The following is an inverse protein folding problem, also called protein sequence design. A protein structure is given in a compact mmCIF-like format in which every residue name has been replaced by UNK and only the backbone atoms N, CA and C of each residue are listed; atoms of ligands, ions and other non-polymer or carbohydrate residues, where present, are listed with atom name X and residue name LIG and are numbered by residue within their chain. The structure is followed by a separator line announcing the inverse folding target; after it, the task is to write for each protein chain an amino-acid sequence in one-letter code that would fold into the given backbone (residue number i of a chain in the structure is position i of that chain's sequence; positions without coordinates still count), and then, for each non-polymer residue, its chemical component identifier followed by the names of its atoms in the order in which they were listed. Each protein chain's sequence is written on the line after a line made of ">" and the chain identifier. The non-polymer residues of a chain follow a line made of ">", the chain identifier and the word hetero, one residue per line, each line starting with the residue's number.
data_IF_966636037320
#
_entry.id   IF_966636037320
#
_cell.length_a   1.000
_cell.length_b   1.000
_cell.length_c   1.000
_cell.angle_alpha   90.00
_cell.angle_beta   90.00
_cell.angle_gamma   90.00
#
_symmetry.space_group_name_H-M   'P 1'
#
loop_
_entity.id
_entity.type
_entity.pdbx_description
1 polymer ?
#
# COMPACT_ATOMS: atom_id res chain seq x y z
N UNK A 1 -21.06 33.97 53.74
CA UNK A 1 -21.88 33.18 52.77
C UNK A 1 -20.19 32.49 52.10
N UNK A 2 -20.11 31.50 52.79
CA UNK A 2 -19.05 30.45 52.94
C UNK A 2 -18.77 29.37 52.17
N UNK A 3 -18.09 28.99 51.10
CA UNK A 3 -18.14 27.80 50.74
C UNK A 3 -16.90 27.33 51.22
N UNK A 4 -17.53 25.43 51.47
CA UNK A 4 -16.55 24.57 51.53
C UNK A 4 -16.63 23.57 50.62
N UNK A 5 -14.98 23.49 49.88
CA UNK A 5 -15.00 22.55 49.23
C UNK A 5 -15.13 20.78 49.52
N UNK A 6 -16.05 20.36 48.37
CA UNK A 6 -16.58 19.04 48.45
C UNK A 6 -15.51 18.01 47.78
N UNK A 7 -15.42 16.69 48.30
CA UNK A 7 -14.74 16.09 48.36
C UNK A 7 -14.80 14.67 46.70
N UNK A 8 -13.68 14.50 45.99
CA UNK A 8 -14.30 13.66 45.11
C UNK A 8 -13.98 12.08 45.95
N UNK A 9 -15.03 10.83 45.20
CA UNK A 9 -14.68 9.80 45.21
C UNK A 9 -13.44 9.22 44.70
N UNK A 10 -13.27 7.56 45.31
CA UNK A 10 -11.63 7.03 44.52
C UNK A 10 -12.86 6.34 43.53
N UNK A 11 -11.77 6.32 42.44
CA UNK A 11 -11.57 5.43 41.36
C UNK A 11 -11.27 3.86 41.45
N UNK A 12 -12.57 3.58 41.29
CA UNK A 12 -12.95 1.66 41.89
C UNK A 12 -11.71 0.83 40.30
N UNK A 13 -10.87 0.41 40.59
CA UNK A 13 -10.11 -0.53 39.43
C UNK A 13 -11.33 -1.63 39.23
N UNK A 14 -12.14 -1.82 37.65
CA UNK A 14 -12.78 -2.71 37.52
C UNK A 14 -11.47 -3.20 36.49
N UNK A 15 -11.58 -4.80 36.56
CA UNK A 15 -11.09 -5.92 35.92
C UNK A 15 -11.67 -5.83 34.67
N UNK A 16 -11.30 -5.50 33.42
CA UNK A 16 -12.19 -5.81 32.04
C UNK A 16 -10.97 -7.11 31.19
N UNK A 17 -11.74 -8.45 30.78
CA UNK A 17 -11.21 -9.01 30.33
C UNK A 17 -10.69 -8.55 28.63
N UNK A 18 -9.59 -9.10 28.39
CA UNK A 18 -8.68 -8.45 26.99
C UNK A 18 -9.99 -9.03 26.13
N UNK A 19 -9.91 -8.13 25.01
CA UNK A 19 -10.43 -8.24 23.63
C UNK A 19 -10.13 -9.75 22.86
N UNK A 20 -10.94 -10.87 22.41
CA UNK A 20 -10.91 -11.84 21.96
C UNK A 20 -10.15 -11.86 20.54
N UNK A 21 -8.87 -12.59 20.22
CA UNK A 21 -7.98 -12.81 19.53
C UNK A 21 -8.84 -13.20 18.48
N UNK A 22 -8.55 -13.05 17.26
CA UNK A 22 -8.24 -13.67 15.56
C UNK A 22 -7.89 -15.20 15.63
N UNK A 23 -8.57 -16.20 15.37
CA UNK A 23 -8.26 -17.44 15.08
C UNK A 23 -8.08 -17.63 13.45
N UNK A 24 -6.62 -17.50 12.81
CA UNK A 24 -6.53 -18.00 12.01
C UNK A 24 -6.50 -19.44 11.38
N UNK A 25 -7.35 -19.30 10.00
CA UNK A 25 -7.54 -20.96 8.97
C UNK A 25 -6.01 -21.92 9.45
N UNK A 26 -6.37 -23.06 9.40
CA UNK A 26 -5.08 -24.17 9.80
C UNK A 26 -4.01 -23.92 9.57
N UNK A 27 -4.16 -23.45 7.82
CA UNK A 27 -2.62 -23.61 7.06
C UNK A 27 -2.16 -22.57 7.22
N UNK A 28 -2.29 -21.44 8.15
CA UNK A 28 -1.60 -20.38 8.28
C UNK A 28 -1.08 -20.55 9.53
N UNK A 29 -0.92 -21.66 10.75
CA UNK A 29 0.21 -21.44 11.82
C UNK A 29 1.60 -21.47 11.16
N UNK A 30 1.67 -21.98 10.14
CA UNK A 30 3.41 -22.58 9.81
C UNK A 30 3.99 -20.78 10.04
N UNK A 31 3.29 -20.05 9.30
CA UNK A 31 4.21 -18.97 9.04
C UNK A 31 4.23 -18.13 10.45
N UNK A 32 3.49 -18.58 11.23
CA UNK A 32 3.71 -18.23 12.58
C UNK A 32 4.58 -18.42 13.58
N UNK A 33 4.70 -19.97 13.41
CA UNK A 33 5.97 -20.39 14.22
C UNK A 33 7.64 -20.10 13.14
N UNK A 34 7.11 -19.55 11.84
CA UNK A 34 8.45 -19.44 11.77
C UNK A 34 8.88 -17.57 11.59
N UNK A 35 7.50 -16.96 12.20
CA UNK A 35 8.41 -15.61 12.74
C UNK A 35 8.69 -15.87 14.47
N UNK A 36 7.86 -16.62 15.11
CA UNK A 36 8.72 -16.77 16.66
C UNK A 36 10.09 -17.60 16.49
N UNK A 37 10.28 -18.02 15.60
CA UNK A 37 11.77 -18.81 15.58
C UNK A 37 13.00 -17.67 15.06
N UNK A 38 13.17 -16.32 14.55
CA UNK A 38 13.45 -15.61 13.91
C UNK A 38 13.73 -14.46 15.21
N UNK A 39 12.66 -13.89 15.77
CA UNK A 39 12.60 -12.92 17.04
C UNK A 39 13.18 -13.72 18.74
N UNK A 40 13.29 -14.38 18.70
CA UNK A 40 13.99 -14.93 19.95
C UNK A 40 15.28 -15.28 19.49
N UNK A 41 16.41 -14.34 20.27
CA UNK A 41 17.76 -14.61 20.39
C UNK A 41 17.94 -16.20 21.46
N UNK A 42 18.59 -16.86 21.09
CA UNK A 42 19.05 -17.88 21.52
C UNK A 42 19.22 -17.93 22.81
N UNK A 43 18.81 -17.88 24.42
CA UNK A 43 20.16 -18.03 25.08
C UNK A 43 19.79 -19.47 25.58
N UNK A 44 20.81 -20.19 25.64
CA UNK A 44 20.31 -21.54 25.46
C UNK A 44 20.71 -21.68 27.39
N UNK A 45 19.69 -22.17 27.86
CA UNK A 45 19.50 -23.20 29.54
C UNK A 45 19.75 -24.27 29.71
N UNK A 46 20.15 -24.77 30.30
CA UNK A 46 20.74 -26.23 30.66
C UNK A 46 19.46 -27.05 31.11
N UNK A 47 19.02 -26.25 32.30
CA UNK A 47 17.76 -26.50 33.10
C UNK A 47 16.67 -27.02 33.14
N UNK A 48 15.87 -27.53 32.03
CA UNK A 48 13.91 -27.44 32.43
C UNK A 48 13.84 -28.90 32.33
N UNK A 49 13.36 -30.10 33.31
CA UNK A 49 12.69 -31.57 33.39
C UNK A 49 11.68 -31.69 32.19
N UNK A 50 12.76 -33.25 31.53
CA UNK A 50 11.36 -33.77 30.56
C UNK A 50 9.88 -33.54 31.15
N UNK A 51 8.87 -33.11 30.06
CA UNK A 51 7.62 -33.06 30.21
C UNK A 51 6.58 -34.33 29.40
N UNK A 52 6.13 -35.02 29.92
CA UNK A 52 5.60 -36.43 29.77
C UNK A 52 4.69 -36.67 28.58
N UNK A 53 5.10 -37.94 27.54
CA UNK A 53 4.69 -38.38 27.13
C UNK A 53 2.78 -39.19 26.41
N UNK A 54 2.46 -38.05 26.53
CA UNK A 54 0.72 -38.44 26.15
C UNK A 54 0.27 -36.97 25.27
N UNK A 55 0.18 -37.38 24.12
CA UNK A 55 -0.62 -37.64 22.94
C UNK A 55 -0.15 -38.18 21.80
N UNK A 56 -0.53 -39.30 21.26
CA UNK A 56 -1.10 -39.98 20.15
C UNK A 56 -2.21 -39.77 20.11
N UNK A 57 -3.06 -39.43 19.11
CA UNK A 57 -4.28 -39.56 18.57
C UNK A 57 -4.66 -38.87 17.35
N UNK A 58 -4.25 -39.96 15.97
CA UNK A 58 -4.82 -39.78 14.67
C UNK A 58 -5.67 -38.90 14.24
N UNK A 59 -4.60 -38.14 12.77
CA UNK A 59 -5.10 -37.54 11.51
C UNK A 59 -3.95 -38.58 10.53
N UNK A 60 -4.19 -39.30 10.34
CA UNK A 60 -3.74 -40.24 8.70
C UNK A 60 -4.13 -40.46 8.75
N UNK A 61 -5.17 -40.36 7.22
CA UNK A 61 -5.92 -40.72 6.10
C UNK A 61 -6.43 -39.30 5.29
N UNK A 62 -6.10 -38.71 4.47
CA UNK A 62 -6.62 -38.32 3.59
C UNK A 62 -5.56 -37.19 2.63
N UNK A 63 -5.51 -37.38 1.44
CA UNK A 63 -4.15 -36.73 0.30
C UNK A 63 -2.86 -37.72 0.35
N UNK A 64 -3.08 -38.77 -0.15
CA UNK A 64 -1.96 -39.25 -0.81
C UNK A 64 -1.95 -40.31 -1.97
N UNK A 65 -2.41 -39.68 -3.22
CA UNK A 65 -2.23 -40.84 -4.49
C UNK A 65 -2.25 -39.27 -5.43
N UNK A 66 -0.87 -40.13 -6.11
CA UNK A 66 -0.29 -39.72 -7.36
C UNK A 66 0.54 -38.16 -7.47
N UNK A 67 2.07 -38.58 -7.69
CA UNK A 67 2.97 -38.84 -8.49
C UNK A 67 4.50 -38.55 -8.15
N UNK A 68 4.66 -40.11 -7.82
CA UNK A 68 6.12 -39.99 -7.83
C UNK A 68 6.62 -41.41 -8.76
N UNK A 69 7.04 -41.59 -9.50
CA UNK A 69 7.42 -42.35 -10.53
C UNK A 69 8.84 -43.17 -9.11
N UNK A 70 8.67 -44.29 -8.52
CA UNK A 70 9.24 -44.66 -7.63
C UNK A 70 10.52 -45.85 -8.78
N UNK A 71 11.65 -45.66 -8.79
CA UNK A 71 13.16 -46.51 -9.07
C UNK A 71 12.66 -47.06 -7.61
N UNK A 72 12.86 -48.40 -7.52
CA UNK A 72 12.71 -48.82 -6.34
C UNK A 72 14.16 -49.42 -5.97
N UNK A 73 14.82 -49.27 -4.83
CA UNK A 73 16.16 -49.71 -4.79
C UNK A 73 15.88 -51.31 -4.07
N UNK A 74 16.91 -52.26 -4.33
CA UNK A 74 16.92 -53.98 -4.13
C UNK A 74 16.81 -53.54 -2.40
N UNK A 75 16.39 -54.35 -1.49
CA UNK A 75 16.57 -54.28 -0.02
C UNK A 75 18.07 -54.88 0.22
N UNK A 76 18.35 -54.56 1.65
CA UNK A 76 20.18 -54.40 1.69
C UNK A 76 20.20 -55.97 2.18
N UNK A 77 21.35 -57.04 1.35
CA UNK A 77 21.20 -58.07 1.43
C UNK A 77 22.67 -58.69 0.37
N UNK A 78 23.94 -58.49 0.67
CA UNK A 78 24.93 -59.26 -0.55
C UNK A 78 25.06 -58.64 -1.50
N UNK A 79 25.70 -57.03 -1.50
CA UNK A 79 27.08 -56.84 -2.39
C UNK A 79 28.17 -55.93 -1.68
N UNK A 80 29.27 -56.41 -2.24
CA UNK A 80 30.92 -56.24 -1.86
C UNK A 80 31.09 -54.42 -1.65
N UNK A 81 31.87 -54.36 -0.89
CA UNK A 81 32.26 -52.95 -0.89
C UNK A 81 32.56 -52.31 -1.59
N UNK A 82 32.71 -52.68 -2.86
CA UNK A 82 33.58 -52.35 -4.07
C UNK A 82 32.95 -51.68 -5.18
N UNK A 83 31.46 -51.97 -4.72
CA UNK A 83 30.49 -50.70 -5.66
C UNK A 83 29.85 -49.90 -5.31
N UNK A 84 30.11 -49.64 -3.84
CA UNK A 84 29.57 -48.42 -3.04
C UNK A 84 30.58 -47.15 -3.36
N UNK A 85 31.78 -47.50 -3.62
CA UNK A 85 32.60 -45.65 -4.26
C UNK A 85 32.72 -45.64 -5.63
N UNK A 86 31.71 -46.39 -6.56
CA UNK A 86 31.36 -45.58 -7.65
C UNK A 86 30.50 -44.66 -7.84
N UNK A 87 29.32 -44.65 -6.84
CA UNK A 87 28.14 -43.88 -6.25
C UNK A 87 28.92 -42.46 -6.07
N UNK A 88 29.58 -42.34 -5.06
CA UNK A 88 29.79 -41.67 -4.59
C UNK A 88 30.94 -40.70 -4.72
N UNK A 89 31.69 -40.61 -6.37
CA UNK A 89 32.71 -40.30 -7.17
C UNK A 89 31.73 -39.02 -7.94
N UNK A 90 30.45 -39.26 -8.48
CA UNK A 90 29.83 -39.06 -9.41
C UNK A 90 28.75 -37.78 -9.32
N UNK A 91 29.26 -37.23 -8.09
CA UNK A 91 28.48 -35.62 -7.17
C UNK A 91 29.17 -34.67 -7.12
N UNK A 92 30.08 -35.04 -7.46
CA UNK A 92 30.94 -33.51 -6.79
C UNK A 92 32.23 -33.32 -7.37
N UNK A 93 31.74 -32.69 -8.46
CA UNK A 93 32.74 -31.65 -9.50
C UNK A 93 31.56 -31.06 -10.22
N UNK A 94 30.98 -29.09 -9.95
CA UNK A 94 30.81 -28.62 -11.15
C UNK A 94 30.41 -27.38 -9.91
N UNK A 95 31.36 -26.99 -8.84
CA UNK A 95 30.66 -25.48 -8.69
C UNK A 95 31.52 -24.60 -9.48
N UNK A 96 31.09 -23.75 -10.45
CA UNK A 96 31.08 -22.49 -11.36
C UNK A 96 30.44 -21.38 -10.50
N UNK A 97 31.15 -20.16 -10.13
CA UNK A 97 31.00 -18.76 -9.88
C UNK A 97 29.28 -18.60 -10.86
N UNK A 98 27.88 -18.54 -10.40
CA UNK A 98 26.53 -18.16 -10.56
C UNK A 98 27.13 -16.86 -10.31
N UNK A 99 27.44 -16.29 -11.16
CA UNK A 99 27.67 -14.72 -11.20
C UNK A 99 25.70 -14.47 -11.22
N UNK A 100 24.99 -13.74 -10.71
CA UNK A 100 23.93 -13.39 -10.53
C UNK A 100 23.89 -12.13 -11.58
N UNK A 101 24.00 -11.88 -12.69
CA UNK A 101 23.45 -11.29 -13.64
C UNK A 101 22.00 -10.79 -13.56
N UNK A 102 21.67 -9.47 -12.93
CA UNK A 102 20.57 -8.94 -12.86
C UNK A 102 20.30 -8.85 -14.08
N UNK A 103 19.27 -9.98 -15.13
CA UNK A 103 18.78 -9.72 -16.16
C UNK A 103 17.57 -8.65 -16.10
N UNK A 104 17.46 -7.78 -16.67
CA UNK A 104 16.79 -6.24 -16.74
C UNK A 104 15.38 -7.12 -17.05
N UNK A 105 14.77 -7.02 -16.19
CA UNK A 105 13.22 -7.27 -16.62
C UNK A 105 12.63 -7.48 -17.94
N UNK A 106 12.20 -8.15 -18.60
CA UNK A 106 12.25 -7.35 -20.35
C UNK A 106 11.31 -7.04 -20.19
N UNK A 107 10.08 -6.81 -19.39
CA UNK A 107 8.96 -6.28 -19.53
C UNK A 107 8.80 -4.53 -18.85
N UNK A 108 10.46 -4.27 -18.67
CA UNK A 108 10.58 -2.43 -18.10
C UNK A 108 11.21 -1.48 -19.38
N UNK A 109 10.89 -2.16 -20.98
CA UNK A 109 11.33 -1.27 -21.85
C UNK A 109 10.89 -0.08 -22.03
N UNK A 110 10.95 1.25 -21.36
CA UNK A 110 10.24 2.24 -21.64
C UNK A 110 10.74 3.00 -23.09
N UNK A 111 10.12 3.48 -23.87
CA UNK A 111 10.28 3.92 -25.24
C UNK A 111 11.31 5.22 -24.71
N UNK A 112 12.43 5.46 -25.68
CA UNK A 112 13.27 6.47 -25.55
C UNK A 112 12.60 7.70 -26.02
N UNK A 113 12.22 8.48 -25.00
CA UNK A 113 11.63 10.24 -25.75
C UNK A 113 13.04 11.01 -25.83
N UNK A 114 12.73 11.28 -27.06
CA UNK A 114 13.99 12.21 -28.14
C UNK A 114 13.60 13.61 -27.47
N UNK A 115 14.80 14.12 -26.16
CA UNK A 115 14.90 15.52 -26.13
C UNK A 115 15.71 16.47 -27.44
N UNK A 116 14.80 17.61 -27.50
CA UNK A 116 15.63 18.25 -28.66
C UNK A 116 16.35 18.84 -28.04
N UNK A 117 17.51 19.28 -28.75
CA UNK A 117 18.50 20.34 -28.13
C UNK A 117 17.91 22.07 -28.77
N UNK A 118 18.41 22.86 -27.86
CA UNK A 118 18.36 23.93 -28.00
C UNK A 118 18.10 24.71 -26.85
N UNK A 119 18.99 25.16 -25.84
CA UNK A 119 18.61 26.85 -25.10
C UNK A 119 20.13 27.38 -24.56
N UNK A 120 20.27 28.17 -25.09
CA UNK A 120 21.47 29.64 -25.27
C UNK A 120 21.39 30.31 -24.12
N UNK A 121 22.34 29.84 -22.76
CA UNK A 121 22.61 30.61 -21.34
C UNK A 121 22.84 31.94 -21.86
N UNK A 122 21.47 32.69 -21.49
CA UNK A 122 21.45 34.46 -21.07
C UNK A 122 22.05 34.13 -19.99
N UNK A 123 23.21 35.27 -19.40
CA UNK A 123 23.72 35.89 -18.42
C UNK A 123 23.46 36.87 -17.95
N UNK A 124 22.48 37.01 -17.26
CA UNK A 124 22.51 38.55 -16.06
C UNK A 124 23.05 38.93 -14.92
N UNK A 125 23.82 39.16 -14.73
CA UNK A 125 24.61 40.50 -13.28
C UNK A 125 23.61 41.28 -13.50
N UNK A 126 23.19 41.76 -12.19
CA UNK A 126 22.30 43.40 -11.79
C UNK A 126 21.93 43.39 -10.76
N UNK A 127 22.01 44.10 -9.86
CA UNK A 127 21.18 44.51 -8.21
C UNK A 127 20.00 43.96 -7.68
N UNK A 128 20.31 43.42 -6.49
CA UNK A 128 19.31 43.34 -5.69
C UNK A 128 18.90 44.46 -4.43
N UNK A 129 17.90 45.38 -5.98
CA UNK A 129 17.34 46.21 -4.95
C UNK A 129 15.63 45.51 -4.68
N UNK A 130 15.62 44.77 -3.56
CA UNK A 130 13.94 44.34 -3.84
C UNK A 130 13.28 45.20 -3.57
N UNK A 131 12.43 45.56 -4.87
CA UNK A 131 11.12 46.47 -4.54
C UNK A 131 9.87 45.73 -3.30
N UNK A 132 9.21 46.50 -2.14
CA UNK A 132 8.79 46.38 -1.59
C UNK A 132 7.06 45.63 -2.28
N UNK A 133 7.39 44.47 -2.19
CA UNK A 133 5.90 43.75 -2.56
C UNK A 133 4.49 44.53 -2.75
N UNK A 134 4.33 45.39 -3.18
CA UNK A 134 2.85 46.22 -3.55
C UNK A 134 1.92 44.99 -3.72
N UNK A 135 1.31 44.69 -2.58
CA UNK A 135 -0.01 43.45 -2.66
C UNK A 135 -0.84 44.40 -3.38
N UNK A 136 -0.49 44.25 -4.87
CA UNK A 136 -1.91 44.68 -5.29
C UNK A 136 -3.44 43.73 -5.02
N UNK A 137 -4.66 44.57 -4.74
CA UNK A 137 -5.78 43.70 -4.00
C UNK A 137 -5.97 42.86 -5.64
N UNK A 138 -6.69 41.69 -5.16
CA UNK A 138 -6.61 40.62 -5.46
C UNK A 138 -7.69 40.65 -6.81
N UNK A 139 -7.43 40.90 -7.72
CA UNK A 139 -8.37 40.90 -9.00
C UNK A 139 -9.82 40.09 -8.72
N UNK A 140 -10.60 41.03 -8.94
CA UNK A 140 -12.43 40.39 -9.06
C UNK A 140 -12.60 40.00 -10.50
N UNK A 141 -13.77 39.79 -10.48
CA UNK A 141 -14.43 39.56 -11.65
C UNK A 141 -14.48 40.86 -12.89
N UNK A 142 -14.92 41.76 -12.26
CA UNK A 142 -15.02 43.16 -12.77
C UNK A 142 -13.74 44.13 -13.31
N UNK A 143 -12.35 43.04 -12.85
CA UNK A 143 -11.33 43.57 -13.62
C UNK A 143 -10.82 42.97 -14.87
N UNK A 144 -11.90 42.57 -15.68
CA UNK A 144 -12.03 41.87 -16.88
C UNK A 144 -13.04 42.24 -17.84
N UNK A 145 -12.82 42.29 -18.97
CA UNK A 145 -13.45 43.15 -19.86
C UNK A 145 -14.24 41.84 -20.39
N UNK A 146 -13.73 40.83 -20.14
CA UNK A 146 -14.04 39.24 -21.26
C UNK A 146 -13.63 38.25 -20.10
N UNK A 147 -14.98 37.12 -20.17
CA UNK A 147 -14.96 36.15 -19.06
C UNK A 147 -14.05 35.29 -19.84
N UNK A 148 -13.58 34.98 -20.93
CA UNK A 148 -12.66 34.53 -20.99
C UNK A 148 -10.83 34.74 -20.72
N UNK A 149 -10.37 35.74 -20.52
CA UNK A 149 -9.60 36.43 -19.82
C UNK A 149 -9.33 35.87 -18.22
N UNK A 150 -10.76 36.57 -17.78
CA UNK A 150 -11.03 36.44 -16.22
C UNK A 150 -10.95 34.28 -16.00
N UNK A 151 -11.11 33.90 -16.82
CA UNK A 151 -11.14 32.43 -16.22
C UNK A 151 -9.75 31.73 -16.44
N UNK A 152 -9.25 32.64 -17.96
CA UNK A 152 -7.50 32.34 -17.96
C UNK A 152 -6.69 32.67 -16.99
N UNK A 153 -6.77 34.05 -16.22
CA UNK A 153 -6.29 34.41 -15.29
C UNK A 153 -6.42 33.65 -14.10
N UNK A 154 -7.89 33.16 -13.75
CA UNK A 154 -8.04 32.41 -12.93
C UNK A 154 -7.52 30.93 -12.88
N UNK A 155 -7.26 29.83 -14.09
CA UNK A 155 -6.22 28.86 -13.89
C UNK A 155 -5.17 29.16 -14.51
N UNK A 156 -4.27 30.66 -14.90
CA UNK A 156 -2.33 30.63 -14.42
C UNK A 156 -2.04 31.21 -13.17
N UNK A 157 -3.08 31.92 -12.54
CA UNK A 157 -2.36 32.27 -11.51
C UNK A 157 -2.78 31.09 -10.57
N UNK A 158 -3.40 30.29 -10.68
CA UNK A 158 -3.59 29.23 -9.16
C UNK A 158 -4.80 29.62 -8.11
N UNK A 159 -4.67 30.98 -8.11
CA UNK A 159 -5.46 31.51 -7.12
C UNK A 159 -6.75 30.40 -6.66
N UNK A 160 -6.51 30.11 -5.41
CA UNK A 160 -7.89 28.90 -4.58
C UNK A 160 -8.76 30.91 -4.22
N UNK A 161 -9.68 30.70 -4.95
CA UNK A 161 -10.44 32.14 -4.59
C UNK A 161 -11.19 32.21 -3.32
N UNK A 162 -10.53 32.93 -2.42
CA UNK A 162 -11.34 32.80 -0.87
C UNK A 162 -12.22 33.98 -0.61
N UNK A 163 -13.12 34.22 0.06
CA UNK A 163 -13.96 35.25 0.58
C UNK A 163 -13.32 36.11 1.49
N UNK A 164 -13.59 36.96 2.03
CA UNK A 164 -12.89 37.88 3.18
C UNK A 164 -12.69 37.30 4.09
N UNK A 165 -13.43 36.08 4.56
CA UNK A 165 -13.08 35.45 5.47
C UNK A 165 -12.21 34.34 5.15
N UNK A 166 -11.72 34.01 4.14
CA UNK A 166 -11.13 32.58 3.91
C UNK A 166 -11.76 31.38 3.21
N UNK A 167 -12.97 31.31 2.96
CA UNK A 167 -13.67 30.31 2.57
C UNK A 167 -13.56 30.46 0.91
N UNK A 168 -13.46 28.61 0.29
CA UNK A 168 -13.83 29.01 -0.94
C UNK A 168 -14.61 29.51 -1.52
N UNK A 169 -14.56 30.30 -2.50
CA UNK A 169 -15.88 31.01 -3.06
C UNK A 169 -15.96 29.92 -4.34
N UNK A 170 -16.87 29.46 -4.67
CA UNK A 170 -17.29 29.36 -5.96
C UNK A 170 -17.22 30.71 -6.85
N UNK A 171 -16.93 30.94 -8.22
CA UNK A 171 -16.69 31.94 -9.41
C UNK A 171 -17.75 31.17 -10.21
N UNK A 172 -19.04 31.48 -11.03
CA UNK A 172 -19.64 31.07 -11.79
C UNK A 172 -18.66 31.67 -13.17
N UNK A 173 -18.91 30.65 -14.24
CA UNK A 173 -18.01 31.35 -15.32
C UNK A 173 -18.78 30.32 -16.61
N UNK A 174 -19.40 31.87 -16.73
CA UNK A 174 -20.84 31.43 -18.14
C UNK A 174 -20.13 32.09 -19.06
N UNK A 175 -19.64 31.12 -20.09
CA UNK A 175 -18.92 31.63 -21.29
C UNK A 175 -18.75 30.06 -22.20
N UNK A 176 -19.18 30.30 -23.90
CA UNK A 176 -19.14 29.53 -24.13
C UNK A 176 -17.19 29.13 -25.05
N UNK A 177 -16.77 30.12 -24.89
CA UNK A 177 -15.24 30.15 -24.94
C UNK A 177 -14.40 28.43 -24.43
N UNK A 178 -12.92 28.52 -24.84
CA UNK A 178 -12.42 27.57 -24.11
C UNK A 178 -11.36 27.52 -22.83
N UNK A 179 -11.29 28.50 -22.41
CA UNK A 179 -11.19 28.89 -21.29
C UNK A 179 -12.22 28.37 -20.09
N UNK A 180 -13.46 29.06 -20.48
CA UNK A 180 -14.68 28.74 -19.36
C UNK A 180 -15.27 27.38 -19.44
N UNK A 181 -14.89 26.72 -21.05
CA UNK A 181 -15.45 25.07 -20.90
C UNK A 181 -14.36 24.48 -20.21
N UNK A 182 -13.30 24.73 -19.94
CA UNK A 182 -12.03 24.01 -19.42
C UNK A 182 -12.13 24.15 -17.74
N UNK A 183 -12.86 25.60 -17.61
CA UNK A 183 -12.67 26.02 -16.04
C UNK A 183 -14.07 24.65 -15.22
N UNK A 184 -14.98 25.09 -16.22
CA UNK A 184 -16.65 24.18 -16.05
C UNK A 184 -15.98 22.56 -16.15
N UNK A 185 -15.51 21.81 -17.04
CA UNK A 185 -14.66 20.76 -16.92
C UNK A 185 -13.87 20.27 -15.59
N UNK A 186 -13.12 21.52 -15.00
CA UNK A 186 -12.44 21.10 -14.03
C UNK A 186 -13.36 21.38 -12.33
N UNK A 187 -14.36 22.44 -12.88
CA UNK A 187 -15.42 22.75 -11.74
C UNK A 187 -16.27 22.31 -11.27
N UNK A 188 -16.88 21.91 -12.97
CA UNK A 188 -18.28 21.73 -12.91
C UNK A 188 -19.13 23.00 -13.58
N UNK A 189 -20.65 22.45 -13.97
CA UNK A 189 -20.89 23.54 -14.98
C UNK A 189 -22.13 24.56 -13.99
N UNK A 190 -22.47 24.46 -12.23
CA UNK A 190 -22.79 24.93 -11.59
C UNK A 190 -22.11 24.61 -9.91
N UNK A 191 -22.39 25.75 -9.04
CA UNK A 191 -22.20 25.55 -7.74
C UNK A 191 -22.41 24.31 -7.11
N UNK A 192 -23.87 23.70 -7.41
CA UNK A 192 -24.06 22.45 -6.93
C UNK A 192 -23.31 21.49 -7.19
N UNK A 193 -22.57 21.21 -8.78
CA UNK A 193 -21.68 20.44 -8.88
C UNK A 193 -20.27 20.39 -8.77
N UNK A 194 -19.73 22.18 -8.45
CA UNK A 194 -18.86 22.65 -7.82
C UNK A 194 -18.38 21.96 -6.03
N UNK A 195 -19.77 22.37 -5.24
CA UNK A 195 -19.59 22.04 -4.19
C UNK A 195 -19.94 20.16 -3.90
N UNK A 196 -20.29 19.51 -4.93
CA UNK A 196 -20.27 18.29 -5.28
C UNK A 196 -18.59 17.71 -5.66
N UNK A 197 -17.75 18.13 -6.16
CA UNK A 197 -16.44 18.23 -7.07
C UNK A 197 -15.53 19.00 -5.46
N UNK A 198 -15.67 19.54 -4.29
CA UNK A 198 -15.15 20.29 -3.17
C UNK A 198 -15.12 20.26 -1.92
N UNK A 199 -16.85 20.60 -1.73
CA UNK A 199 -17.40 20.21 -0.53
C UNK A 199 -17.36 19.03 -0.02
N UNK A 200 -17.66 18.01 -1.04
CA UNK A 200 -17.80 16.62 -0.39
C UNK A 200 -16.98 15.50 -1.40
N UNK A 201 -16.09 16.10 -1.67
CA UNK A 201 -14.92 15.12 -1.98
C UNK A 201 -13.79 15.09 -0.93
N UNK A 202 -13.87 13.95 -0.30
CA UNK A 202 -12.65 14.29 0.70
C UNK A 202 -13.06 13.38 2.20
N UNK A 203 -14.41 14.05 2.32
CA UNK A 203 -14.71 14.19 4.31
C UNK A 203 -15.27 12.10 3.75
N UNK A 204 -14.56 11.20 4.42
CA UNK A 204 -15.29 10.27 4.96
C UNK A 204 -15.12 9.63 6.04
N UNK A 205 -15.94 9.07 6.73
CA UNK A 205 -15.82 8.20 7.73
C UNK A 205 -15.67 6.80 7.47
N UNK A 206 -15.36 5.58 5.87
CA UNK A 206 -15.16 4.68 6.05
C UNK A 206 -14.35 4.62 4.47
N UNK A 207 -13.87 3.92 4.42
CA UNK A 207 -13.36 3.27 3.18
C UNK A 207 -13.98 2.69 2.52
N UNK A 208 -14.80 3.89 1.15
CA UNK A 208 -15.55 3.21 0.58
C UNK A 208 -15.43 1.92 -0.19
N UNK A 209 -16.16 1.68 -1.10
CA UNK A 209 -16.07 -0.08 -1.87
C UNK A 209 -15.29 -0.09 -2.67
N UNK A 210 -15.47 1.14 -3.97
CA UNK A 210 -14.69 1.17 -4.64
C UNK A 210 -13.48 1.47 -4.60
N UNK A 211 -12.79 1.62 -3.14
CA UNK A 211 -11.33 2.16 -2.56
C UNK A 211 -10.98 0.93 -2.43
N UNK A 212 -12.08 -0.29 -1.21
CA UNK A 212 -11.41 -1.18 -1.20
C UNK A 212 -11.16 -2.24 -2.46
N UNK A 213 -12.09 -2.40 -3.57
CA UNK A 213 -11.54 -3.08 -4.53
C UNK A 213 -10.90 -2.41 -5.31
N UNK A 214 -10.29 -1.08 -5.52
CA UNK A 214 -9.09 -0.64 -6.40
C UNK A 214 -7.48 -1.18 -5.40
N UNK A 215 -7.76 -1.02 -4.43
CA UNK A 215 -6.63 -1.64 -3.42
C UNK A 215 -6.72 -2.83 -3.90
N UNK A 216 -7.34 -3.69 -3.46
CA UNK A 216 -7.16 -5.48 -3.72
C UNK A 216 -6.73 -5.87 -5.25
N UNK A 217 -7.24 -5.37 -6.17
CA UNK A 217 -7.03 -5.18 -7.78
C UNK A 217 -5.74 -4.76 -7.91
N UNK A 218 -5.31 -3.67 -6.92
CA UNK A 218 -3.71 -3.35 -7.29
C UNK A 218 -2.48 -4.23 -6.73
N UNK A 219 -3.07 -4.67 -5.27
CA UNK A 219 -1.93 -6.52 -4.92
C UNK A 219 -2.34 -7.10 -5.84
N UNK A 220 -3.57 -7.81 -6.21
CA UNK A 220 -3.23 -8.75 -7.06
C UNK A 220 -2.89 -8.72 -8.18
N UNK A 221 -2.46 -7.27 -9.07
CA UNK A 221 -1.96 -6.90 -10.33
C UNK A 221 -0.27 -6.97 -9.71
N UNK A 222 -0.02 -6.56 -8.60
CA UNK A 222 1.19 -6.69 -8.43
C UNK A 222 1.96 -7.76 -8.14
N UNK A 223 1.14 -8.63 -7.84
CA UNK A 223 1.39 -10.29 -7.65
C UNK A 223 1.38 -10.70 -9.00
N UNK A 224 0.64 -10.69 -9.99
CA UNK A 224 1.07 -10.85 -11.12
C UNK A 224 2.11 -10.31 -12.26
N UNK A 225 2.76 -9.20 -11.87
CA UNK A 225 4.04 -8.30 -12.08
C UNK A 225 5.25 -8.90 -10.98
N UNK A 226 4.82 -10.19 -10.28
CA UNK A 226 5.64 -10.77 -9.68
C UNK A 226 6.43 -9.60 -8.37
N UNK A 227 5.93 -9.09 -8.50
CA UNK A 227 5.96 -7.80 -7.20
C UNK A 227 4.90 -8.01 -6.03
N UNK A 228 5.41 -8.48 -4.73
CA UNK A 228 5.22 -8.67 -3.38
C UNK A 228 5.10 -7.49 -3.05
N UNK A 229 4.38 -6.82 -2.43
CA UNK A 229 4.48 -5.96 -1.14
C UNK A 229 4.75 -6.47 0.15
N UNK A 230 5.84 -6.11 -0.03
CA UNK A 230 6.42 -6.86 1.03
C UNK A 230 7.00 -6.37 2.60
N UNK A 231 6.87 -4.76 2.31
CA UNK A 231 7.40 -3.71 3.01
C UNK A 231 5.72 -3.07 3.44
N UNK A 232 5.40 -2.89 4.58
CA UNK A 232 4.55 -1.98 5.16
C UNK A 232 4.96 -1.10 6.01
N UNK A 233 4.44 0.30 5.87
CA UNK A 233 4.96 1.39 6.60
C UNK A 233 3.83 2.03 7.24
N UNK A 234 4.15 2.28 8.51
CA UNK A 234 2.85 3.27 9.27
C UNK A 234 3.55 4.47 9.84
N UNK A 235 2.80 5.50 8.92
CA UNK A 235 3.45 7.07 9.41
C UNK A 235 2.47 7.54 10.26
N UNK A 236 2.92 8.10 11.82
CA UNK A 236 1.79 9.04 12.72
C UNK A 236 2.49 10.42 12.53
N UNK A 237 1.85 11.20 11.83
CA UNK A 237 2.38 12.61 11.23
C UNK A 237 1.49 13.42 12.65
N UNK A 238 0.98 12.98 13.77
CA UNK A 238 0.87 13.80 14.55
C UNK A 238 1.92 13.82 15.62
N UNK A 239 2.68 12.81 15.75
CA UNK A 239 4.04 12.94 16.22
C UNK A 239 4.98 13.42 16.13
N UNK A 240 5.21 14.46 14.46
CA UNK A 240 6.05 15.26 14.06
C UNK A 240 4.98 16.69 13.73
N UNK A 241 4.10 16.66 14.73
CA UNK A 241 3.56 18.08 14.71
C UNK A 241 2.54 18.25 13.82
N UNK A 242 1.95 17.40 12.45
CA UNK A 242 1.21 17.58 11.31
C UNK A 242 -0.35 16.92 12.06
N UNK A 243 -1.06 17.53 11.91
CA UNK A 243 -2.24 17.35 13.28
C UNK A 243 -3.34 17.38 11.96
N UNK A 244 -3.22 18.37 11.20
CA UNK A 244 -4.60 18.78 10.16
C UNK A 244 -4.76 17.86 9.19
N UNK A 245 -6.07 17.59 8.51
CA UNK A 245 -5.76 16.55 7.40
C UNK A 245 -5.27 17.26 5.95
N UNK A 246 -5.47 18.71 5.75
CA UNK A 246 -4.70 19.09 5.16
C UNK A 246 -3.07 19.41 4.96
N UNK A 247 -2.33 19.06 5.99
CA UNK A 247 -1.02 19.35 5.94
C UNK A 247 -0.53 17.90 6.20
N UNK A 248 -1.69 16.85 6.70
CA UNK A 248 -1.15 15.25 6.58
C UNK A 248 -1.42 14.96 4.41
N UNK A 249 -2.60 15.32 4.13
CA UNK A 249 -2.28 15.35 2.85
C UNK A 249 -1.01 15.79 1.97
N UNK A 250 -0.65 16.74 2.09
CA UNK A 250 0.58 17.61 1.52
C UNK A 250 1.57 16.58 2.21
N UNK A 251 2.04 16.49 3.43
CA UNK A 251 3.34 15.25 3.12
C UNK A 251 3.15 14.25 3.17
N UNK A 252 1.80 13.41 3.09
CA UNK A 252 1.96 12.32 2.65
C UNK A 252 1.86 12.70 1.10
N UNK A 253 1.57 13.13 0.18
CA UNK A 253 2.02 13.23 -1.19
C UNK A 253 3.75 13.61 -1.53
N UNK A 254 4.04 14.88 -0.81
CA UNK A 254 5.41 15.07 -0.67
C UNK A 254 6.21 13.44 0.10
N UNK A 255 5.68 12.31 0.83
CA UNK A 255 6.07 11.57 0.55
C UNK A 255 6.36 10.41 -0.37
N UNK A 256 5.20 10.33 -1.01
CA UNK A 256 5.04 9.49 -2.04
C UNK A 256 5.57 10.05 -3.53
N UNK A 257 5.89 11.16 -3.30
CA UNK A 257 6.59 11.80 -4.38
C UNK A 257 8.53 11.28 -4.44
N UNK A 258 8.61 11.49 -3.11
CA UNK A 258 10.05 11.29 -2.83
C UNK A 258 10.61 9.79 -3.17
N UNK A 259 9.32 8.64 -2.30
CA UNK A 259 9.35 7.25 -2.43
C UNK A 259 9.57 6.99 -4.04
N UNK A 260 8.26 7.56 -4.77
CA UNK A 260 8.38 7.48 -6.40
C UNK A 260 10.21 7.69 -6.85
N UNK A 261 10.74 8.95 -6.19
CA UNK A 261 12.25 9.57 -7.17
C UNK A 261 13.25 8.27 -6.16
N UNK A 262 12.95 7.94 -5.35
CA UNK A 262 13.70 6.87 -4.82
C UNK A 262 14.30 5.71 -5.23
N UNK A 263 12.95 4.97 -5.33
CA UNK A 263 12.28 4.04 -6.32
C UNK A 263 12.93 3.49 -7.58
N UNK A 264 12.46 4.39 -8.57
CA UNK A 264 13.20 5.20 -9.68
C UNK A 264 14.56 5.45 -10.43
N UNK A 265 15.16 5.52 -8.95
CA UNK A 265 16.39 5.67 -9.35
C UNK A 265 17.71 4.91 -8.92
N UNK A 266 16.90 3.39 -8.58
CA UNK A 266 17.50 2.41 -8.19
C UNK A 266 17.47 1.22 -8.81
N UNK A 267 16.34 1.72 -10.09
CA UNK A 267 15.57 0.44 -10.80
C UNK A 267 14.40 -0.32 -10.57
N UNK A 268 13.93 0.28 -9.47
CA UNK A 268 13.04 -0.88 -8.78
C UNK A 268 11.47 -0.65 -9.07
N UNK A 269 10.62 -1.95 -8.37
CA UNK A 269 9.60 -1.79 -9.00
C UNK A 269 8.42 -0.46 -8.25
N UNK A 270 8.04 0.30 -8.96
CA UNK A 270 6.99 1.56 -8.65
C UNK A 270 5.69 1.18 -8.06
N UNK A 271 5.67 0.26 -7.44
CA UNK A 271 5.05 -0.74 -6.82
C UNK A 271 4.36 -0.63 -5.49
N UNK A 272 2.85 -0.10 -5.14
CA UNK A 272 2.40 0.67 -3.80
C UNK A 272 1.24 0.98 -3.75
N UNK A 273 0.51 0.65 -2.58
CA UNK A 273 -0.72 0.70 -2.25
C UNK A 273 -0.81 1.61 -1.32
N UNK A 274 -1.83 2.71 -0.78
CA UNK A 274 -2.08 3.46 0.66
C UNK A 274 -3.44 3.34 1.26
N UNK A 275 -3.04 3.90 2.68
CA UNK A 275 -4.72 4.57 3.22
C UNK A 275 -4.29 5.28 3.94
N UNK A 276 -5.08 6.44 4.27
CA UNK A 276 -5.20 7.31 5.43
C UNK A 276 -6.08 7.06 6.59
N UNK A 277 -5.59 6.56 7.92
CA UNK A 277 -6.72 6.47 8.84
C UNK A 277 -6.31 7.30 9.77
N UNK A 278 -7.96 7.67 10.74
CA UNK A 278 -7.42 8.63 11.58
C UNK A 278 -7.95 7.61 13.17
N UNK A 279 -6.56 7.14 13.65
CA UNK A 279 -7.18 5.96 14.83
C UNK A 279 -6.98 7.30 16.46
N UNK A 280 -7.38 6.89 17.70
CA UNK A 280 -7.68 7.84 18.93
C UNK A 280 -6.64 7.89 19.33
N UNK A 281 -5.23 7.01 19.04
CA UNK A 281 -4.37 7.11 19.57
C UNK A 281 -3.11 8.36 19.18
N UNK A 282 -3.27 8.02 17.62
CA UNK A 282 -2.42 8.64 16.82
C UNK A 282 -3.00 9.76 15.81
N UNK A 283 -4.54 9.59 16.00
CA UNK A 283 -4.85 10.41 14.84
C UNK A 283 -4.63 10.35 13.29
N UNK A 284 -4.62 11.60 12.48
CA UNK A 284 -4.16 10.93 10.87
C UNK A 284 -3.28 10.17 11.34
N UNK A 285 -3.07 9.44 10.16
CA UNK A 285 -1.55 8.22 9.77
C UNK A 285 -1.92 7.94 8.82
N UNK A 286 -0.93 7.56 7.94
CA UNK A 286 -1.04 6.83 6.87
C UNK A 286 -0.15 4.67 6.91
N UNK A 287 -1.20 4.38 6.05
CA UNK A 287 -0.51 2.84 5.98
C UNK A 287 -0.09 3.07 4.49
N UNK A 288 1.02 2.18 4.54
CA UNK A 288 1.65 2.01 2.81
C UNK A 288 1.96 0.77 3.02
N UNK A 289 1.76 0.45 1.66
CA UNK A 289 2.46 -1.36 1.43
C UNK A 289 3.55 -1.28 0.48
N UNK A 290 4.29 -1.18 0.10
CA UNK A 290 5.40 -1.10 -0.95
C UNK A 290 6.24 -2.22 -1.63
N UNK A 291 6.49 -2.64 -2.90
CA UNK A 291 7.54 -3.61 -2.82
C UNK A 291 8.58 -3.11 -2.58
N UNK A 292 9.63 -3.61 -1.75
CA UNK A 292 10.81 -3.32 -1.45
C UNK A 292 11.95 -4.39 -1.48
N UNK A 293 13.03 -4.81 -2.41
CA UNK A 293 13.25 -6.29 -2.42
C UNK A 293 14.44 -6.26 -0.90
N UNK A 294 14.96 -7.23 -0.82
CA UNK A 294 15.40 -7.66 0.32
C UNK A 294 16.90 -6.74 0.90
N UNK A 295 17.35 -6.47 -0.38
CA UNK A 295 19.35 -5.82 -0.15
C UNK A 295 18.26 -4.54 -0.10
N UNK A 296 17.79 -4.32 -0.57
CA UNK A 296 17.53 -2.80 -0.91
C UNK A 296 16.54 -2.08 0.81
N UNK A 297 16.51 -3.02 1.50
CA UNK A 297 15.24 -2.79 2.96
C UNK A 297 15.37 -1.78 3.94
N UNK A 298 17.56 -2.03 4.20
CA UNK A 298 17.67 -1.22 4.71
C UNK A 298 17.66 -0.20 4.59
N UNK A 299 18.61 0.40 3.33
CA UNK A 299 18.61 1.29 3.01
C UNK A 299 17.27 2.36 2.51
N UNK A 300 16.23 1.81 2.53
CA UNK A 300 14.81 2.22 2.38
C UNK A 300 13.99 2.44 3.28
N UNK A 301 14.45 2.27 4.53
CA UNK A 301 13.87 2.24 6.01
C UNK A 301 14.60 3.48 6.05
N UNK A 302 16.13 3.40 5.77
CA UNK A 302 16.86 4.90 6.87
C UNK A 302 16.52 6.01 6.03
N UNK A 303 16.23 5.79 4.72
CA UNK A 303 15.96 6.79 3.41
C UNK A 303 14.44 7.40 3.96
N UNK A 304 13.45 6.65 4.30
CA UNK A 304 11.91 6.65 4.72
C UNK A 304 12.22 8.00 6.07
N UNK A 305 12.53 6.85 7.40
CA UNK A 305 12.76 8.02 8.23
C UNK A 305 13.35 9.47 7.88
N UNK A 306 14.49 9.59 7.32
CA UNK A 306 14.59 10.64 6.89
C UNK A 306 13.93 11.95 6.09
N UNK A 307 13.28 11.06 5.41
CA UNK A 307 12.19 11.91 4.28
C UNK A 307 11.19 12.23 5.38
N UNK A 308 10.72 11.29 6.23
CA UNK A 308 9.45 12.13 7.22
C UNK A 308 10.18 12.87 8.21
N UNK A 309 11.83 12.97 8.99
CA UNK A 309 12.20 13.88 9.49
C UNK A 309 11.96 14.96 8.53
N UNK A 310 12.28 15.86 7.16
CA UNK A 310 12.80 16.32 6.73
C UNK A 310 10.99 17.03 6.16
N UNK A 311 9.97 16.88 6.02
CA UNK A 311 8.97 17.23 5.35
C UNK A 311 8.36 18.20 6.46
N UNK A 312 8.15 17.61 8.25
CA UNK A 312 8.07 18.99 8.77
C UNK A 312 8.99 19.84 9.43
N UNK A 313 10.80 19.31 9.39
CA UNK A 313 11.72 20.15 9.33
C UNK A 313 11.99 19.18 11.49
N UNK A 314 11.01 17.90 11.68
CA UNK A 314 10.94 17.76 13.45
C UNK A 314 11.87 16.22 13.09
N UNK A 315 12.52 16.48 14.55
CA UNK A 315 13.13 14.84 15.53
C UNK A 315 11.76 13.96 14.73
N UNK A 316 12.14 12.31 14.79
CA UNK A 316 11.24 11.27 14.85
C UNK A 316 10.86 11.28 16.08
N UNK A 317 9.93 10.34 16.79
CA UNK A 317 9.36 10.08 17.90
C UNK A 317 9.74 8.92 17.82
N UNK A 318 10.31 7.96 18.73
CA UNK A 318 10.72 6.86 18.84
C UNK A 318 10.86 6.47 20.15
N UNK A 319 9.89 6.32 21.02
CA UNK A 319 9.79 5.48 21.98
C UNK A 319 8.80 4.06 22.50
N UNK A 320 8.80 3.36 23.38
CA UNK A 320 8.18 2.47 23.38
C UNK A 320 7.07 2.60 23.36
N UNK A 321 6.00 3.15 23.77
CA UNK A 321 4.88 3.22 23.66
C UNK A 321 4.57 4.35 22.40
N UNK A 322 5.34 5.06 21.42
CA UNK A 322 4.96 5.90 20.43
C UNK A 322 6.46 6.13 19.58
N UNK A 323 5.96 5.53 18.28
CA UNK A 323 6.95 5.81 16.83
C UNK A 323 6.31 6.23 15.61
N UNK A 324 7.11 7.45 15.24
CA UNK A 324 6.70 8.37 14.27
C UNK A 324 5.91 7.82 12.76
N UNK A 325 7.31 6.62 12.68
CA UNK A 325 7.65 5.33 11.51
C UNK A 325 7.40 4.04 12.15
N UNK A 326 6.98 3.16 11.70
CA UNK A 326 6.71 1.51 12.29
C UNK A 326 7.60 0.99 10.75
N UNK A 327 7.84 0.47 10.48
CA UNK A 327 8.46 -1.37 9.70
C UNK A 327 7.83 -2.40 9.79
N UNK A 328 6.96 -3.22 9.10
CA UNK A 328 7.28 -4.37 8.97
C UNK A 328 7.66 -4.85 7.86
N UNK A 329 8.44 -5.96 7.30
CA UNK A 329 8.96 -6.32 6.33
C UNK A 329 9.19 -7.97 6.52
N UNK A 330 8.44 -8.24 5.28
CA UNK A 330 8.48 -9.92 5.43
C UNK A 330 9.19 -10.37 3.85
N UNK A 331 9.79 -11.66 3.72
CA UNK A 331 10.39 -12.10 3.03
C UNK A 331 10.05 -11.56 1.16
N UNK A 332 10.53 -11.65 0.35
CA UNK A 332 10.18 -11.31 -1.03
C UNK A 332 9.40 -11.87 -1.95
N UNK A 333 9.07 -13.21 -1.14
CA UNK A 333 7.75 -13.96 -2.13
C UNK A 333 6.75 -14.45 -0.81
N UNK A 334 7.00 -13.12 -0.04
CA UNK A 334 5.58 -14.11 1.24
C UNK A 334 4.25 -13.26 0.86
N UNK A 335 3.57 -13.99 0.09
CA UNK A 335 2.43 -13.19 -0.64
C UNK A 335 1.25 -13.71 0.67
N UNK A 336 1.31 -15.00 1.28
CA UNK A 336 0.84 -15.42 2.65
C UNK A 336 0.69 -13.57 3.39
N UNK A 337 2.07 -13.77 3.84
CA UNK A 337 2.00 -12.74 4.55
C UNK A 337 1.86 -10.97 3.99
N UNK A 338 1.82 -10.99 2.88
CA UNK A 338 1.22 -9.21 2.15
C UNK A 338 -0.11 -9.36 2.65
N UNK A 339 -0.85 -10.81 2.12
CA UNK A 339 -2.42 -10.71 2.25
C UNK A 339 -2.95 -10.76 3.54
N UNK A 340 -2.15 -11.36 4.43
CA UNK A 340 -2.34 -11.41 5.95
C UNK A 340 -2.29 -10.01 6.34
N UNK A 341 -1.36 -9.05 5.42
CA UNK A 341 -1.76 -7.78 6.40
C UNK A 341 -2.57 -6.50 5.44
N UNK A 342 -3.22 -7.00 4.25
CA UNK A 342 -4.53 -6.70 3.63
C UNK A 342 -6.05 -6.32 4.32
N UNK A 343 -6.27 -6.69 4.63
CA UNK A 343 -7.20 -6.79 5.80
C UNK A 343 -6.93 -6.08 7.08
N UNK A 344 -6.05 -5.57 7.84
CA UNK A 344 -5.80 -4.77 8.47
C UNK A 344 -6.05 -3.22 8.34
N UNK A 345 -5.47 -3.00 7.18
CA UNK A 345 -5.45 -1.43 6.79
C UNK A 345 -6.90 -1.21 5.68
N UNK A 346 -7.56 -2.32 5.35
CA UNK A 346 -8.41 -2.07 4.90
C UNK A 346 -9.75 -2.53 5.48
N UNK A 347 -9.62 -2.49 7.23
CA UNK A 347 -10.78 -2.51 8.16
C UNK A 347 -11.50 -1.47 8.30
N UNK A 348 -11.53 -0.57 8.11
CA UNK A 348 -12.19 0.94 7.51
C UNK A 348 -13.21 0.97 6.91
N UNK A 349 -13.17 -0.10 5.58
CA UNK A 349 -14.65 -0.06 5.06
C UNK A 349 -16.06 -0.08 5.95
N UNK A 350 -16.78 0.89 4.69
CA UNK A 350 -18.19 0.62 4.80
C UNK A 350 -18.92 -0.66 5.38
N UNK A 351 -19.62 -0.78 6.74
CA UNK A 351 -20.28 -1.41 7.18
C UNK A 351 -21.66 -2.14 5.91
N UNK A 352 -21.69 -1.09 5.13
CA UNK A 352 -23.11 -1.18 3.95
C UNK A 352 -22.67 -1.78 2.68
N UNK A 353 -21.43 -1.73 2.60
CA UNK A 353 -20.41 -1.95 1.38
C UNK A 353 -20.97 -3.81 1.40
N UNK A 354 -21.60 -3.85 0.27
CA UNK A 354 -21.46 -5.36 -0.29
C UNK A 354 -22.18 -5.49 -2.16
N UNK A 355 -21.99 -6.54 -2.80
CA UNK A 355 -22.23 -6.98 -3.95
C UNK A 355 -23.31 -8.19 -4.13
N UNK A 356 -23.79 -8.28 -5.31
CA UNK A 356 -24.25 -9.35 -5.46
C UNK A 356 -23.54 -10.35 -6.04
N UNK A 357 -24.03 -11.94 -5.59
CA UNK A 357 -23.18 -12.92 -5.97
C UNK A 357 -23.83 -13.12 -7.26
N UNK A 358 -22.15 -13.58 -8.19
CA UNK A 358 -22.51 -13.29 -9.13
C UNK A 358 -22.77 -15.00 -10.08
N UNK A 359 -23.39 -16.02 -9.24
CA UNK A 359 -23.92 -17.08 -9.66
C UNK A 359 -25.33 -17.06 -9.28
N UNK A 360 -25.59 -15.85 -8.40
CA UNK A 360 -27.33 -15.50 -7.76
C UNK A 360 -27.36 -14.10 -7.83
N UNK A 361 -27.83 -14.03 -8.40
CA UNK A 361 -27.99 -12.11 -8.27
C UNK A 361 -29.06 -11.96 -7.36
N UNK A 362 -29.91 -12.76 -7.08
CA UNK A 362 -30.69 -12.48 -5.83
C UNK A 362 -30.06 -12.46 -4.29
N UNK A 363 -28.80 -13.11 -3.74
CA UNK A 363 -28.30 -13.14 -3.17
C UNK A 363 -27.22 -11.57 -3.08
N UNK A 364 -27.63 -10.97 -1.76
CA UNK A 364 -26.63 -10.00 -1.31
C UNK A 364 -25.55 -10.72 -0.28
N UNK A 365 -23.48 -9.84 -0.83
CA UNK A 365 -23.00 -10.47 0.38
C UNK A 365 -22.52 -9.12 0.62
N UNK A 366 -22.38 -9.18 1.91
CA UNK A 366 -21.82 -7.79 2.75
C UNK A 366 -19.80 -8.32 2.18
N UNK A 367 -19.43 -7.06 1.91
CA UNK A 367 -18.03 -7.19 1.75
C UNK A 367 -16.82 -7.23 2.56
N UNK A 368 -17.52 -6.99 3.67
CA UNK A 368 -16.69 -7.29 5.34
C UNK A 368 -17.06 -9.36 5.65
N UNK A 369 -17.77 -9.57 5.25
CA UNK A 369 -17.77 -11.19 5.50
C UNK A 369 -17.23 -11.70 4.74
N UNK A 370 -17.30 -11.83 3.23
CA UNK A 370 -16.39 -12.02 2.15
C UNK A 370 -14.91 -11.91 2.30
N UNK A 371 -14.90 -10.36 2.67
CA UNK A 371 -13.09 -10.13 2.78
C UNK A 371 -12.57 -10.83 4.38
N UNK A 372 -13.50 -11.10 5.04
CA UNK A 372 -13.24 -11.43 6.71
C UNK A 372 -12.56 -10.30 7.28
N UNK A 373 -13.37 -9.15 7.21
CA UNK A 373 -12.89 -7.76 7.73
C UNK A 373 -13.17 -7.53 9.16
N UNK A 374 -12.48 -7.63 9.93
CA UNK A 374 -13.12 -6.89 11.70
C UNK A 374 -13.26 -5.53 11.39
N UNK A 375 -14.16 -5.12 11.03
CA UNK A 375 -14.27 -3.72 10.90
C UNK A 375 -14.31 -2.73 12.12
N UNK A 376 -13.59 -1.73 11.92
CA UNK A 376 -13.51 -0.90 13.28
C UNK A 376 -13.84 0.58 12.70
N UNK A 377 -14.28 1.64 13.56
CA UNK A 377 -14.37 2.64 13.24
C UNK A 377 -12.61 3.58 12.68
N UNK A 378 -12.83 4.02 11.85
CA UNK A 378 -11.77 4.63 11.44
C UNK A 378 -11.40 6.65 11.58
N UNK A 379 -12.25 6.75 12.01
CA UNK A 379 -12.56 8.54 12.23
C UNK A 379 -12.85 8.95 10.85
N UNK A 380 -13.13 10.40 10.99
CA UNK A 380 -13.68 11.33 9.34
C UNK A 380 -12.33 11.99 9.28
N UNK A 381 -12.15 11.23 7.59
CA UNK A 381 -11.02 11.98 6.89
C UNK A 381 -11.47 12.82 5.98
N UNK A 382 -10.51 14.18 6.24
CA UNK A 382 -10.87 15.33 5.24
C UNK A 382 -10.50 15.24 3.81
N UNK A 383 -9.76 14.63 3.33
CA UNK A 383 -8.67 13.96 1.89
C UNK A 383 -8.86 12.95 1.92
N UNK A 384 -8.34 12.98 0.46
CA UNK A 384 -8.35 11.17 0.07
C UNK A 384 -8.11 10.21 0.94
N UNK A 385 -8.81 9.15 1.21
CA UNK A 385 -8.56 8.20 2.04
C UNK A 385 -7.71 7.08 1.58
N UNK A 386 -7.62 6.66 0.10
CA UNK A 386 -6.78 5.55 0.22
C UNK A 386 -6.65 6.13 -1.70
N UNK A 387 -5.12 5.25 -1.91
CA UNK A 387 -4.57 5.35 -3.48
C UNK A 387 -3.79 4.20 -4.02
N UNK A 388 -3.19 4.22 -5.04
CA UNK A 388 -2.31 3.10 -5.58
C UNK A 388 -1.60 3.85 -6.34
N UNK A 389 -0.39 3.35 -6.13
CA UNK A 389 0.74 3.75 -7.66
C UNK A 389 0.43 3.96 -8.82
N UNK A 390 0.64 4.32 -9.82
CA UNK A 390 0.55 4.76 -11.15
C UNK A 390 0.91 3.35 -11.93
N UNK A 391 1.66 2.52 -11.78
CA UNK A 391 2.11 1.35 -12.38
C UNK A 391 1.14 0.27 -11.86
N UNK A 392 0.22 0.24 -10.66
CA UNK A 392 -0.58 -0.39 -10.12
C UNK A 392 -2.41 0.18 -10.64
N UNK A 393 -2.12 1.39 -11.35
CA UNK A 393 -3.72 1.86 -11.41
C UNK A 393 -3.98 1.10 -12.41
N UNK A 394 -5.59 1.44 -12.60
CA UNK A 394 -6.68 0.47 -13.91
C UNK A 394 -5.97 0.84 -14.80
N UNK A 395 -5.21 2.16 -15.23
CA UNK A 395 -5.01 2.29 -16.88
C UNK A 395 -3.35 1.23 -17.00
N UNK A 396 -2.56 1.23 -16.20
CA UNK A 396 -2.02 0.25 -16.17
C UNK A 396 -2.24 -1.38 -16.10
N UNK A 397 -3.27 -1.40 -15.53
CA UNK A 397 -3.65 -2.75 -15.24
C UNK A 397 -4.60 -3.61 -17.00
N UNK A 398 -5.36 -2.34 -17.35
CA UNK A 398 -6.01 -2.83 -18.82
C UNK A 398 -4.80 -2.65 -19.91
N UNK A 399 -3.93 -1.98 -19.99
CA UNK A 399 -2.92 -1.80 -20.65
C UNK A 399 -1.91 -2.91 -20.81
N UNK A 400 -2.00 -3.53 -19.49
CA UNK A 400 -0.75 -5.09 -18.96
C UNK A 400 -1.96 -6.21 -19.84
N UNK A 401 -3.52 -6.21 -19.45
CA UNK A 401 -3.99 -7.27 -20.00
C UNK A 401 -4.42 -7.41 -20.97
N UNK A 402 -4.75 -6.26 -21.83
CA UNK A 402 -4.96 -6.35 -23.71
C UNK A 402 -3.35 -7.00 -24.20
N UNK A 403 -2.58 -6.43 -23.63
CA UNK A 403 -1.03 -7.02 -24.15
C UNK A 403 -0.70 -8.37 -23.65
N UNK A 404 -0.91 -9.12 -22.11
CA UNK A 404 -0.75 -10.04 -21.68
C UNK A 404 -1.72 -11.22 -21.24
N UNK A 405 -3.11 -10.65 -21.30
CA UNK A 405 -4.10 -11.53 -20.54
C UNK A 405 -3.73 -11.62 -19.28
N UNK A 406 -4.60 -10.91 -18.12
CA UNK A 406 -4.93 -11.18 -16.80
C UNK A 406 -5.64 -12.24 -16.12
N UNK A 407 -5.28 -13.31 -15.51
CA UNK A 407 -6.65 -13.88 -14.58
C UNK A 407 -7.40 -13.28 -14.36
N UNK A 408 -8.82 -13.40 -13.65
CA UNK A 408 -9.93 -12.90 -13.93
C UNK A 408 -9.39 -12.64 -12.03
N UNK A 409 -9.48 -11.64 -11.43
CA UNK A 409 -9.53 -11.27 -9.66
C UNK A 409 -10.47 -11.61 -9.21
N UNK A 410 -10.38 -12.42 -8.15
CA UNK A 410 -11.35 -13.34 -7.58
C UNK A 410 -12.37 -12.64 -6.87
N UNK A 411 -12.58 -11.05 -6.32
CA UNK A 411 -13.17 -10.43 -6.04
C UNK A 411 -14.54 -9.82 -7.13
N UNK A 412 -13.77 -9.77 -8.37
CA UNK A 412 -14.75 -9.35 -9.25
C UNK A 412 -15.26 -10.70 -9.97
N UNK A 413 -15.07 -11.65 -9.91
CA UNK A 413 -15.08 -12.85 -10.68
C UNK A 413 -15.64 -13.73 -9.42
N UNK A 414 -17.08 -13.54 -8.37
CA UNK A 414 -17.21 -14.33 -7.68
C UNK A 414 -16.67 -15.40 -6.59
N UNK A 415 -15.40 -14.40 -6.13
CA UNK A 415 -14.67 -14.75 -4.88
C UNK A 415 -15.97 -14.49 -3.57
N UNK A 416 -16.27 -15.57 -2.68
CA UNK A 416 -17.08 -15.64 -1.90
C UNK A 416 -16.85 -15.54 -0.21
N UNK A 417 -15.23 -15.99 -0.58
CA UNK A 417 -14.52 -16.23 1.47
C UNK A 417 -13.57 -15.44 1.06
N UNK A 418 -12.96 -15.48 2.49
CA UNK A 418 -11.20 -15.25 2.57
C UNK A 418 -10.70 -15.67 1.87
N UNK A 419 -10.34 -16.74 1.23
CA UNK A 419 -9.65 -17.98 0.87
C UNK A 419 -9.48 -17.74 -0.85
N UNK A 420 -10.34 -17.45 -0.92
CA UNK A 420 -10.42 -16.82 -2.57
C UNK A 420 -10.01 -15.81 -2.81
N UNK A 421 -9.78 -14.80 -1.85
CA UNK A 421 -9.07 -13.29 -2.37
C UNK A 421 -7.99 -13.19 -2.11
N UNK A 422 -7.81 -13.80 -1.03
CA UNK A 422 -5.95 -13.79 -0.51
C UNK A 422 -5.25 -15.22 -0.80
N UNK A 423 -5.55 -15.01 -2.16
CA UNK A 423 -4.33 -16.49 -2.45
C UNK A 423 -3.57 -16.42 -3.74
N UNK A 424 -2.28 -16.86 -3.76
CA UNK A 424 -1.13 -17.00 -4.50
C UNK A 424 -1.27 -17.08 -5.70
N UNK A 425 -2.46 -17.54 -6.29
CA UNK A 425 -2.66 -18.32 -7.64
C UNK A 425 -1.63 -16.45 -8.75
N UNK A 426 -2.35 -15.53 -8.25
CA UNK A 426 -1.45 -14.03 -8.93
C UNK A 426 -0.39 -14.55 -9.20
N UNK A 427 0.29 -14.92 -8.90
CA UNK A 427 1.82 -14.85 -8.27
C UNK A 427 2.61 -16.38 -8.98
N UNK A 428 1.72 -17.77 -8.71
CA UNK A 428 1.96 -18.96 -9.39
C UNK A 428 1.51 -18.51 -10.95
N UNK A 429 0.42 -17.83 -11.47
CA UNK A 429 0.58 -17.11 -12.78
C UNK A 429 1.75 -16.51 -13.35
N UNK A 430 2.21 -15.28 -12.83
CA UNK A 430 3.40 -14.93 -13.28
C UNK A 430 4.74 -15.80 -13.07
N UNK A 431 4.84 -16.76 -12.42
CA UNK A 431 5.95 -17.91 -12.44
C UNK A 431 5.90 -18.45 -13.54
N UNK A 432 4.83 -18.90 -13.81
CA UNK A 432 3.95 -19.81 -15.65
C UNK A 432 4.38 -18.88 -16.46
N UNK A 433 4.56 -17.38 -16.77
CA UNK A 433 3.98 -16.51 -17.70
C UNK A 433 5.97 -16.54 -18.10
N UNK A 434 6.83 -16.81 -16.57
CA UNK A 434 8.04 -16.32 -16.64
C UNK A 434 8.78 -17.35 -17.48
N UNK A 435 7.91 -18.61 -17.48
CA UNK A 435 9.04 -20.37 -18.13
C UNK A 435 8.60 -20.22 -19.33
N UNK A 436 6.96 -19.64 -19.61
CA UNK A 436 6.83 -19.80 -21.25
C UNK A 436 7.65 -18.48 -21.74
N UNK A 437 7.96 -17.09 -21.54
CA UNK A 437 8.67 -16.52 -22.20
C UNK A 437 10.16 -17.05 -22.22
N UNK A 438 11.15 -17.73 -21.34
CA UNK A 438 11.68 -18.54 -21.65
C UNK A 438 12.21 -19.69 -22.29
N UNK A 439 10.96 -20.07 -22.89
CA UNK A 439 11.11 -21.82 -23.83
C UNK A 439 10.40 -20.82 -25.22
N UNK A 440 10.23 -19.50 -25.53
CA UNK A 440 10.32 -19.14 -26.89
C UNK A 440 11.19 -18.53 -26.88
N UNK A 441 12.52 -18.99 -26.79
CA UNK A 441 13.26 -18.09 -27.39
C UNK A 441 14.63 -19.76 -27.45
#
# INVERSE_FOLDING_TARGET
>A
MSFHPTSRPPLGLSDKPGPDGFVPPPHWERSRAEFDAYNVGVAYSPDLPAAPAWWFGTAHEFWDRRYCLAYEAPPPGDCPIEQAIGWYVSHTLFMLPVHTTHQANPFLQSPAVHQPAGATHVSTNGDTGVPAIVDDPPHTRDDYDDIEDYAQYLRQSGFDLRDEHGKPVWVSIHGTGEQARLHRAINGDGKRQYQRTWEGYGQTQHLAGRDFTKLYNAVAFANCQGWVLNTFISISWSTVGITTDLLVEQAHRRFNERMRKWLLERGLPLAWVWVLERGNTYGLHSHIHVAVPKQHRRDFMQWAKKCVSHIPGRPLVNTEISKTVRFDCRSDRDVAGQWWRFPYYAKGVDPAVGFRDADDKHIWRLLNEVAGLTLKPQGLVKTKRAGVSRALDAKARRAFDAQYGLPPFALANGGKEPADLYTDEYLKWHDAQCILGTLNI
#
